data_IF_619728908745
#
_entry.id   IF_619728908745
#
_cell.length_a   1.000
_cell.length_b   1.000
_cell.length_c   1.000
_cell.angle_alpha   90.00
_cell.angle_beta   90.00
_cell.angle_gamma   90.00
#
_symmetry.space_group_name_H-M   'P 1'
#
loop_
_entity.id
_entity.type
_entity.pdbx_description
1 polymer ?
#
# COMPACT_ATOMS: atom_id res chain seq x y z
N UNK A 1 12.47 19.15 -68.23
CA UNK A 1 11.27 19.82 -67.05
C UNK A 1 11.14 18.62 -65.99
N UNK A 2 11.07 17.40 -66.96
CA UNK A 2 10.53 15.88 -66.83
C UNK A 2 11.46 15.25 -65.72
N UNK A 3 12.90 15.19 -65.97
CA UNK A 3 13.69 14.52 -64.87
C UNK A 3 13.90 15.03 -63.12
N UNK A 4 13.95 16.50 -63.41
CA UNK A 4 14.26 16.78 -62.20
C UNK A 4 13.22 16.31 -61.08
N UNK A 5 11.55 16.83 -62.02
CA UNK A 5 10.52 16.18 -60.84
C UNK A 5 10.76 15.12 -60.53
N UNK A 6 10.82 14.06 -61.54
CA UNK A 6 11.23 12.51 -60.93
C UNK A 6 12.46 12.28 -60.06
N UNK A 7 13.09 13.29 -59.67
CA UNK A 7 14.14 12.88 -58.81
C UNK A 7 13.63 13.66 -57.48
N UNK A 8 13.35 14.27 -57.48
CA UNK A 8 12.44 15.18 -56.01
C UNK A 8 11.26 14.15 -55.28
N UNK A 9 9.92 13.46 -56.59
CA UNK A 9 9.36 12.53 -55.86
C UNK A 9 10.25 11.42 -55.78
N UNK A 10 11.37 10.32 -56.47
CA UNK A 10 12.17 9.65 -55.32
C UNK A 10 12.66 9.97 -54.46
N UNK A 11 13.16 11.29 -54.05
CA UNK A 11 13.85 11.82 -52.83
C UNK A 11 12.78 11.68 -51.74
N UNK A 12 11.77 12.19 -52.19
CA UNK A 12 10.27 11.88 -51.28
C UNK A 12 9.78 10.77 -50.80
N UNK A 13 9.53 9.98 -51.58
CA UNK A 13 9.17 8.50 -51.25
C UNK A 13 10.44 8.41 -50.27
N UNK A 14 11.79 8.40 -50.56
CA UNK A 14 12.57 7.94 -49.74
C UNK A 14 13.30 8.83 -48.19
N UNK A 15 12.21 9.45 -48.27
CA UNK A 15 12.10 10.17 -47.12
C UNK A 15 10.90 10.12 -45.77
N UNK A 16 10.45 9.08 -46.94
CA UNK A 16 8.75 8.58 -45.73
C UNK A 16 9.14 6.79 -45.46
N UNK A 17 10.55 6.35 -45.77
CA UNK A 17 10.31 4.82 -45.33
C UNK A 17 12.05 5.23 -44.05
N UNK A 18 11.30 6.39 -43.46
CA UNK A 18 12.12 6.38 -42.40
C UNK A 18 11.87 5.70 -40.61
N UNK A 19 12.57 4.49 -40.69
CA UNK A 19 12.40 3.73 -39.16
C UNK A 19 11.24 3.74 -38.44
N UNK A 20 10.62 3.22 -38.46
CA UNK A 20 9.85 2.40 -37.65
C UNK A 20 10.52 1.46 -36.50
N UNK A 21 11.27 0.61 -37.16
CA UNK A 21 12.36 0.22 -36.47
C UNK A 21 13.63 0.88 -35.33
N UNK A 22 14.03 2.15 -35.57
CA UNK A 22 14.63 3.11 -34.78
C UNK A 22 14.28 3.38 -33.78
N UNK A 23 12.81 3.65 -33.56
CA UNK A 23 11.79 4.12 -32.71
C UNK A 23 11.41 2.90 -31.82
N UNK A 24 11.28 1.57 -32.09
CA UNK A 24 11.32 0.37 -31.44
C UNK A 24 12.27 -0.34 -30.51
N UNK A 25 13.65 -0.04 -31.00
CA UNK A 25 14.71 -0.29 -30.65
C UNK A 25 14.82 0.79 -28.81
N UNK A 26 14.01 0.08 -28.12
CA UNK A 26 14.07 0.25 -26.82
C UNK A 26 15.05 -0.71 -26.31
N UNK A 27 16.34 -0.17 -26.23
CA UNK A 27 17.37 -1.14 -25.81
C UNK A 27 16.87 -2.59 -24.37
N UNK A 28 16.45 -3.36 -25.55
CA UNK A 28 15.78 -4.50 -24.24
C UNK A 28 16.60 -5.08 -22.98
N UNK A 29 18.16 -4.78 -23.23
CA UNK A 29 18.87 -4.81 -22.25
C UNK A 29 19.67 -3.65 -21.09
N UNK A 30 18.90 -2.51 -21.36
CA UNK A 30 18.88 -1.83 -20.10
C UNK A 30 17.64 -1.50 -19.32
N UNK A 31 16.41 -1.58 -19.74
CA UNK A 31 15.01 -1.62 -19.18
C UNK A 31 15.33 -2.84 -18.29
N UNK A 32 14.99 -2.51 -16.84
CA UNK A 32 14.35 -3.72 -16.20
C UNK A 32 13.23 -3.37 -16.36
N UNK A 33 12.58 -4.45 -16.97
CA UNK A 33 11.10 -4.93 -16.44
C UNK A 33 10.44 -5.61 -15.42
N UNK A 34 9.35 -5.96 -15.15
CA UNK A 34 8.89 -6.95 -13.84
C UNK A 34 9.69 -8.20 -13.99
N UNK A 35 9.36 -8.81 -15.11
CA UNK A 35 9.92 -10.71 -15.16
C UNK A 35 10.90 -10.02 -15.13
N UNK A 36 12.30 -9.23 -15.54
CA UNK A 36 13.87 -9.68 -15.47
C UNK A 36 13.95 -9.21 -13.65
N UNK A 37 13.49 -8.51 -13.25
CA UNK A 37 13.96 -8.14 -11.49
C UNK A 37 13.58 -9.32 -11.22
N UNK A 38 12.66 -10.08 -11.38
CA UNK A 38 11.73 -11.56 -10.43
C UNK A 38 12.06 -12.92 -11.25
N UNK A 39 13.55 -12.65 -11.83
CA UNK A 39 13.82 -13.54 -12.34
C UNK A 39 15.40 -14.26 -11.46
N UNK A 40 15.78 -13.45 -10.46
CA UNK A 40 16.60 -13.47 -9.46
C UNK A 40 16.02 -13.03 -8.44
N UNK A 41 16.87 -14.04 -6.92
CA UNK A 41 16.47 -13.51 -5.73
C UNK A 41 16.88 -12.28 -5.52
N UNK A 42 17.60 -11.37 -6.12
CA UNK A 42 18.48 -10.21 -5.47
C UNK A 42 18.11 -9.55 -6.03
N UNK A 43 16.88 -9.63 -7.33
CA UNK A 43 16.04 -8.45 -7.58
C UNK A 43 14.52 -8.33 -6.65
N UNK A 44 14.20 -9.77 -6.31
CA UNK A 44 12.83 -9.84 -5.57
C UNK A 44 13.28 -9.16 -3.93
N UNK A 45 14.46 -9.36 -3.37
CA UNK A 45 15.26 -9.19 -2.27
C UNK A 45 14.57 -7.11 -2.60
N UNK A 46 15.30 -6.25 -3.13
CA UNK A 46 15.21 -5.35 -3.45
C UNK A 46 13.90 -4.88 -3.54
N UNK A 47 13.11 -5.76 -4.55
CA UNK A 47 11.66 -5.11 -4.51
C UNK A 47 10.79 -5.01 -3.12
N UNK A 48 11.44 -6.12 -2.40
CA UNK A 48 10.91 -6.30 -0.67
C UNK A 48 11.25 -5.25 -0.02
N UNK A 49 12.62 -4.59 -0.01
CA UNK A 49 13.11 -3.27 0.45
C UNK A 49 12.21 -2.01 -0.10
N UNK A 50 12.21 -1.93 -1.30
CA UNK A 50 11.10 -0.40 -1.62
C UNK A 50 9.70 -0.47 -1.57
N UNK A 51 9.24 -2.16 -1.27
CA UNK A 51 7.86 -2.25 -0.84
C UNK A 51 7.72 -1.41 0.76
N UNK A 52 8.83 -2.14 1.14
CA UNK A 52 9.04 -1.67 3.00
C UNK A 52 8.88 -0.22 3.52
N UNK A 53 9.56 0.32 2.29
CA UNK A 53 9.90 1.53 2.87
C UNK A 53 9.09 2.92 3.46
N UNK A 54 7.37 2.73 2.78
CA UNK A 54 6.65 3.28 3.28
C UNK A 54 6.41 2.85 4.98
N UNK A 55 6.74 1.61 5.45
CA UNK A 55 6.25 1.56 7.13
C UNK A 55 7.16 2.49 7.80
N UNK A 56 8.46 2.66 7.43
CA UNK A 56 9.37 3.07 8.76
C UNK A 56 8.56 5.00 8.58
N UNK A 57 8.18 5.50 6.88
CA UNK A 57 6.95 6.65 7.45
C UNK A 57 6.16 7.05 8.03
N UNK A 58 5.39 5.58 7.92
CA UNK A 58 4.20 5.39 8.45
C UNK A 58 4.15 5.30 10.37
N UNK A 59 5.64 4.44 11.00
CA UNK A 59 5.68 4.42 11.63
C UNK A 59 6.62 5.44 12.40
N UNK A 60 7.20 6.37 12.41
CA UNK A 60 7.93 7.34 12.54
C UNK A 60 7.10 8.89 12.05
N UNK A 61 7.50 9.46 13.25
CA UNK A 61 6.38 10.91 12.77
C UNK A 61 7.63 11.81 12.82
N UNK A 62 8.17 12.21 11.45
CA UNK A 62 9.05 12.69 11.19
C UNK A 62 8.36 13.63 9.41
N UNK A 63 8.50 15.00 10.21
CA UNK A 63 8.22 15.44 8.76
C UNK A 63 6.76 15.50 8.03
N UNK A 64 5.45 15.34 8.78
CA UNK A 64 4.72 15.61 8.28
C UNK A 64 3.52 14.63 8.30
N UNK A 65 3.85 13.48 8.82
CA UNK A 65 3.45 11.62 9.35
C UNK A 65 2.54 11.99 11.03
N UNK A 66 1.40 12.29 11.16
CA UNK A 66 0.85 12.01 12.51
C UNK A 66 0.54 10.69 12.83
N UNK A 67 1.66 9.48 12.41
CA UNK A 67 1.94 8.60 12.87
C UNK A 67 1.65 7.86 14.50
N UNK A 68 2.32 8.58 15.22
CA UNK A 68 2.84 7.72 16.38
C UNK A 68 3.02 8.80 17.39
N UNK A 69 3.65 9.77 17.35
CA UNK A 69 4.11 10.95 18.83
C UNK A 69 3.07 12.02 18.57
N UNK A 70 1.72 11.70 17.72
CA UNK A 70 1.03 13.07 18.02
C UNK A 70 0.28 13.38 19.19
N UNK A 71 1.21 12.99 20.05
CA UNK A 71 -0.06 13.04 21.65
C UNK A 71 1.12 14.12 22.19
N UNK A 72 2.08 14.45 22.25
CA UNK A 72 2.59 15.01 23.00
C UNK A 72 2.81 16.45 22.31
N UNK A 73 3.35 16.67 20.62
CA UNK A 73 2.86 18.11 19.56
C UNK A 73 1.94 17.98 19.68
N UNK A 74 0.79 17.52 19.86
CA UNK A 74 -0.63 18.12 20.16
C UNK A 74 -0.57 19.39 20.98
N UNK A 75 -0.09 18.84 22.19
CA UNK A 75 0.15 20.45 23.34
C UNK A 75 1.16 21.23 23.17
N UNK A 76 1.91 21.05 21.72
CA UNK A 76 2.65 21.85 21.35
C UNK A 76 3.16 22.90 22.40
N UNK A 77 4.72 22.88 22.99
CA UNK A 77 5.82 23.92 23.08
C UNK A 77 5.98 24.45 21.83
N UNK A 78 5.80 26.20 21.86
CA UNK A 78 5.67 27.38 21.19
C UNK A 78 7.61 26.80 20.37
N UNK A 79 8.30 26.25 20.60
CA UNK A 79 9.63 26.65 20.32
C UNK A 79 9.37 25.21 19.24
N UNK A 80 8.72 24.14 19.08
CA UNK A 80 8.53 23.23 18.15
C UNK A 80 7.95 23.55 16.59
N UNK A 81 7.06 24.83 17.47
CA UNK A 81 5.47 24.51 16.39
C UNK A 81 6.64 26.11 15.37
N UNK A 82 7.63 27.05 16.14
CA UNK A 82 8.08 28.30 15.38
C UNK A 82 9.36 27.42 14.18
N UNK A 83 10.10 26.28 14.74
CA UNK A 83 11.34 26.00 14.05
C UNK A 83 10.95 25.03 13.38
N UNK A 84 9.75 23.91 13.18
CA UNK A 84 9.73 22.79 12.80
C UNK A 84 7.91 22.97 12.43
N UNK A 85 7.64 22.60 11.17
CA UNK A 85 6.38 22.17 10.76
C UNK A 85 6.10 21.12 10.70
N UNK A 86 5.29 20.51 11.67
CA UNK A 86 5.04 19.31 11.61
C UNK A 86 3.13 18.71 11.03
N UNK A 87 2.30 18.38 10.67
CA UNK A 87 1.50 18.07 10.82
C UNK A 87 0.04 18.19 11.89
N UNK A 88 0.66 17.57 12.92
CA UNK A 88 -0.01 17.19 14.16
C UNK A 88 -0.34 18.36 14.15
N UNK A 89 0.68 19.23 14.12
CA UNK A 89 0.10 20.85 14.74
C UNK A 89 -0.86 21.51 14.29
N UNK A 90 -0.81 21.64 12.66
CA UNK A 90 -1.87 21.84 11.99
C UNK A 90 -3.36 21.29 12.12
N UNK A 91 -3.54 20.17 12.54
CA UNK A 91 -4.46 19.32 12.83
C UNK A 91 -4.93 19.96 14.52
N UNK A 92 -3.99 20.07 15.06
CA UNK A 92 -4.57 20.42 16.43
C UNK A 92 -5.08 22.01 16.53
N UNK A 93 -4.10 22.52 15.80
CA UNK A 93 -4.66 23.95 15.52
C UNK A 93 -6.11 24.22 14.51
N UNK A 94 -6.77 22.98 14.31
CA UNK A 94 -7.84 22.85 13.12
C UNK A 94 -7.87 23.41 11.63
N UNK A 95 -6.91 23.42 11.00
CA UNK A 95 -6.43 23.69 10.40
C UNK A 95 -6.73 23.02 8.89
N UNK A 96 -7.51 21.35 9.64
CA UNK A 96 -7.20 20.31 8.62
C UNK A 96 -8.37 20.44 8.07
N UNK A 97 -8.60 20.44 6.66
CA UNK A 97 -9.85 20.35 5.43
C UNK A 97 -10.13 19.72 5.05
N UNK A 98 -11.29 19.29 4.24
CA UNK A 98 -11.62 18.01 3.06
C UNK A 98 -10.94 19.22 2.36
N UNK A 99 -10.66 20.00 1.35
CA UNK A 99 -9.86 20.70 0.55
C UNK A 99 -8.63 21.15 0.66
N UNK A 100 -7.94 20.97 1.74
CA UNK A 100 -6.98 20.52 2.39
C UNK A 100 -6.45 19.65 3.11
N UNK A 101 -6.34 18.59 2.82
CA UNK A 101 -5.91 17.24 3.69
C UNK A 101 -4.54 17.10 4.44
N UNK A 102 -4.41 16.98 5.25
CA UNK A 102 -2.91 17.18 6.18
C UNK A 102 -2.78 15.49 6.53
N UNK A 103 -1.49 15.02 5.94
CA UNK A 103 -0.81 13.85 5.94
C UNK A 103 -1.66 12.94 5.29
N UNK A 104 -2.16 13.52 4.41
CA UNK A 104 -2.99 12.46 2.78
C UNK A 104 -2.24 10.84 2.32
N UNK A 105 -1.88 9.94 3.22
CA UNK A 105 -1.69 8.97 2.38
C UNK A 105 -2.41 7.98 1.33
N UNK A 106 -3.22 8.62 1.44
CA UNK A 106 -4.43 7.92 0.35
C UNK A 106 -3.80 8.86 -1.53
N UNK A 107 -3.04 9.87 -1.24
CA UNK A 107 -2.82 10.63 -2.81
C UNK A 107 -1.69 10.12 -3.71
N UNK A 108 -1.40 10.29 -4.63
CA UNK A 108 -0.04 10.03 -5.13
C UNK A 108 0.98 9.26 -4.79
N UNK A 109 1.67 8.29 -5.24
CA UNK A 109 2.63 7.81 -4.08
C UNK A 109 2.46 7.56 -2.51
N UNK A 110 1.15 7.62 -2.59
CA UNK A 110 1.29 7.07 -1.01
C UNK A 110 0.73 5.74 -0.62
N UNK A 111 -0.37 5.16 0.31
CA UNK A 111 0.02 3.66 0.65
C UNK A 111 -0.64 2.71 -0.40
N UNK A 112 -1.50 3.27 -1.65
CA UNK A 112 -1.73 2.50 -2.36
C UNK A 112 -0.65 2.05 -3.65
N UNK A 113 -0.13 3.07 -3.75
CA UNK A 113 1.28 2.72 -4.11
C UNK A 113 2.62 1.56 -3.94
N UNK A 114 2.31 1.06 -2.28
CA UNK A 114 2.96 0.95 -2.16
C UNK A 114 1.66 -0.99 -1.71
N UNK A 115 0.90 -0.73 -2.36
CA UNK A 115 -0.05 -1.94 -1.96
C UNK A 115 0.16 -2.60 -3.40
N UNK A 116 0.52 -1.83 -4.58
CA UNK A 116 0.60 -2.20 -5.53
C UNK A 116 2.17 -3.07 -5.93
N UNK A 117 3.02 -2.52 -5.16
CA UNK A 117 4.09 -3.01 -4.82
C UNK A 117 4.43 -4.69 -4.35
N UNK A 118 3.20 -4.85 -3.30
CA UNK A 118 2.74 -5.74 -2.27
C UNK A 118 2.57 -6.67 -3.22
N UNK A 119 1.21 -6.17 -4.38
CA UNK A 119 0.74 -6.96 -4.88
C UNK A 119 1.15 -7.54 -6.09
N UNK A 120 2.52 -6.71 -7.03
CA UNK A 120 3.53 -7.24 -8.03
C UNK A 120 4.16 -8.38 -7.26
N UNK A 121 4.99 -8.10 -6.35
CA UNK A 121 5.45 -9.12 -5.53
C UNK A 121 5.21 -10.39 -5.58
N UNK A 122 4.36 -10.56 -4.84
CA UNK A 122 3.34 -12.06 -4.72
C UNK A 122 2.90 -11.87 -6.13
N UNK A 123 2.21 -11.68 -6.52
CA UNK A 123 2.11 -12.42 -8.10
C UNK A 123 3.63 -12.86 -8.83
N UNK A 124 4.55 -12.13 -8.50
CA UNK A 124 6.26 -12.78 -9.33
C UNK A 124 6.94 -13.21 -8.03
N UNK A 125 7.02 -13.71 -7.04
CA UNK A 125 8.04 -14.17 -6.27
C UNK A 125 8.43 -15.37 -6.75
N UNK A 126 7.52 -15.98 -7.32
CA UNK A 126 7.04 -18.00 -7.74
C UNK A 126 8.18 -18.14 -9.16
N UNK A 127 8.14 -16.46 -9.48
CA UNK A 127 8.83 -17.00 -11.17
C UNK A 127 10.63 -16.95 -10.58
N UNK A 128 11.11 -17.00 -9.26
CA UNK A 128 12.42 -16.54 -8.80
C UNK A 128 13.06 -17.94 -9.13
N UNK A 129 14.13 -18.36 -9.91
CA UNK A 129 14.34 -19.37 -10.02
C UNK A 129 15.23 -19.92 -8.86
N UNK A 130 16.05 -18.80 -8.06
CA UNK A 130 17.25 -19.27 -6.90
C UNK A 130 16.92 -18.85 -6.19
N UNK A 131 15.41 -18.79 -5.40
CA UNK A 131 15.24 -18.46 -3.88
C UNK A 131 15.93 -20.06 -3.07
N UNK A 132 16.21 -19.65 -1.85
CA UNK A 132 16.14 -20.51 -1.42
C UNK A 132 15.37 -21.56 -0.48
N UNK A 133 15.52 -22.81 -0.02
CA UNK A 133 14.53 -23.27 0.81
C UNK A 133 13.76 -22.63 2.01
N UNK A 134 12.81 -22.15 1.97
CA UNK A 134 11.58 -21.98 2.90
C UNK A 134 11.05 -19.91 2.41
N UNK A 135 12.05 -19.72 1.82
CA UNK A 135 12.44 -17.98 1.08
C UNK A 135 10.92 -17.80 0.50
N UNK A 136 10.45 -18.91 -0.15
CA UNK A 136 9.00 -18.12 -0.80
C UNK A 136 8.08 -17.99 -0.07
N UNK A 137 7.78 -18.82 0.82
CA UNK A 137 7.01 -18.89 2.03
C UNK A 137 7.08 -17.82 2.63
N UNK A 138 7.95 -17.21 3.27
CA UNK A 138 8.57 -16.51 4.52
C UNK A 138 8.65 -15.06 3.89
N UNK A 139 8.96 -14.73 2.66
CA UNK A 139 8.98 -13.57 1.98
C UNK A 139 7.39 -13.12 1.49
N UNK A 140 6.99 -14.42 0.95
CA UNK A 140 5.25 -14.06 1.06
C UNK A 140 4.35 -13.77 2.21
N UNK A 141 4.99 -14.30 3.10
CA UNK A 141 4.58 -14.00 4.48
C UNK A 141 4.75 -12.35 5.14
N UNK A 142 6.33 -12.01 4.73
CA UNK A 142 6.49 -10.75 4.93
C UNK A 142 5.66 -9.55 4.60
N UNK A 143 5.63 -9.85 3.21
CA UNK A 143 4.85 -8.98 1.96
C UNK A 143 3.54 -8.56 2.56
N UNK A 144 2.70 -10.25 2.82
CA UNK A 144 1.22 -10.29 3.37
C UNK A 144 1.22 -9.31 4.81
N UNK A 145 1.72 -9.59 5.33
CA UNK A 145 1.78 -9.15 7.31
C UNK A 145 1.77 -7.66 6.26
N UNK A 146 3.01 -6.88 5.41
CA UNK A 146 2.98 -5.48 5.78
C UNK A 146 2.31 -4.93 4.29
N UNK A 147 1.26 -5.81 3.73
CA UNK A 147 0.00 -5.35 3.49
C UNK A 147 -1.08 -5.03 4.05
N UNK A 148 -1.41 -6.16 5.11
CA UNK A 148 -2.33 -5.93 6.08
C UNK A 148 -2.11 -4.77 6.83
N UNK A 149 -0.74 -4.37 7.16
CA UNK A 149 -0.41 -3.37 7.91
C UNK A 149 -1.05 -1.94 7.24
N UNK A 150 -0.06 -1.74 5.78
CA UNK A 150 -0.87 -0.69 4.93
C UNK A 150 -2.50 -0.19 4.72
N UNK A 151 -3.20 -1.47 4.48
CA UNK A 151 -4.35 -1.75 4.77
C UNK A 151 -5.06 -1.48 6.42
N UNK A 152 -4.28 -1.33 6.90
CA UNK A 152 -4.37 -0.95 8.82
C UNK A 152 -4.30 0.43 8.73
N UNK A 153 -3.40 1.30 7.61
CA UNK A 153 -2.67 2.84 8.17
C UNK A 153 -4.11 3.54 7.35
N UNK A 154 -4.91 2.97 6.45
CA UNK A 154 -5.94 3.18 5.45
C UNK A 154 -7.19 3.39 6.39
N UNK A 155 -7.63 2.09 7.60
CA UNK A 155 -8.77 1.85 8.26
C UNK A 155 -8.20 2.96 9.29
N UNK A 156 -7.28 3.45 9.60
CA UNK A 156 -7.04 4.56 10.86
C UNK A 156 -7.28 6.07 10.55
N UNK A 157 -7.39 6.13 9.61
CA UNK A 157 -7.22 7.20 9.03
C UNK A 157 -8.61 7.68 7.92
N UNK A 158 -9.01 6.68 7.53
CA UNK A 158 -10.04 6.99 6.28
C UNK A 158 -11.35 6.11 6.40
N UNK A 159 -11.35 5.42 7.77
CA UNK A 159 -12.40 4.11 8.13
C UNK A 159 -12.53 3.28 7.02
N UNK A 160 -13.68 2.78 6.48
CA UNK A 160 -13.61 2.45 4.97
C UNK A 160 -13.12 2.09 3.65
N UNK A 161 -12.31 1.55 3.21
CA UNK A 161 -11.34 1.85 2.37
C UNK A 161 -11.54 1.05 0.67
N UNK A 162 -10.80 0.79 -0.12
CA UNK A 162 -11.14 0.67 -1.48
C UNK A 162 -9.88 -0.63 -0.81
N UNK A 163 -10.72 -2.11 -1.21
CA UNK A 163 -9.62 -2.92 -1.15
C UNK A 163 -9.10 -3.46 -2.55
N UNK A 164 -7.56 -3.22 -2.64
CA UNK A 164 -7.02 -3.64 -3.56
C UNK A 164 -6.48 -5.31 -3.86
N UNK A 165 -7.19 -6.67 -4.01
CA UNK A 165 -6.72 -7.39 -3.70
C UNK A 165 -5.59 -8.40 -4.75
N UNK A 166 -5.27 -7.52 -5.81
CA UNK A 166 -4.80 -7.79 -6.90
C UNK A 166 -4.54 -6.56 -7.25
N UNK A 167 -3.66 -6.21 -8.56
CA UNK A 167 -3.21 -5.23 -9.41
C UNK A 167 -4.66 -5.54 -10.63
N UNK A 168 -4.72 -4.16 -10.67
CA UNK A 168 -5.57 -3.62 -11.70
C UNK A 168 -4.97 -3.30 -13.14
N UNK A 169 -5.15 -3.96 -13.92
CA UNK A 169 -4.66 -3.98 -15.50
C UNK A 169 -5.07 -2.41 -15.57
N UNK A 170 -3.54 -1.45 -16.08
CA UNK A 170 -4.01 -0.26 -16.71
C UNK A 170 -4.64 0.42 -17.79
N UNK A 171 -4.81 -0.94 -18.49
CA UNK A 171 -6.04 -1.02 -20.29
C UNK A 171 -7.70 -1.71 -19.66
N UNK A 172 -7.59 -2.37 -18.26
CA UNK A 172 -8.78 -2.48 -17.77
C UNK A 172 -10.13 -1.24 -17.93
N UNK A 173 -11.24 -1.91 -18.27
CA UNK A 173 -12.53 -0.93 -18.59
C UNK A 173 -12.23 0.29 -17.36
N UNK A 174 -12.92 1.68 -17.42
CA UNK A 174 -12.70 2.72 -16.55
C UNK A 174 -13.86 2.46 -15.32
N UNK A 175 -14.45 1.30 -15.76
CA UNK A 175 -15.77 0.68 -14.06
C UNK A 175 -15.00 -0.03 -13.56
N UNK A 176 -13.85 -0.91 -13.81
CA UNK A 176 -13.19 -1.78 -13.14
C UNK A 176 -12.03 -0.92 -12.41
N UNK A 177 -11.49 -0.03 -12.89
CA UNK A 177 -10.23 1.12 -12.67
C UNK A 177 -10.99 1.91 -11.48
N UNK A 178 -12.58 2.17 -11.26
CA UNK A 178 -13.22 3.25 -10.10
C UNK A 178 -13.45 2.15 -9.18
N UNK A 179 -12.34 1.66 -8.42
CA UNK A 179 -12.66 0.91 -7.59
C UNK A 179 -13.73 1.84 -6.32
N UNK A 180 -14.91 1.27 -5.39
CA UNK A 180 -15.29 1.38 -4.64
C UNK A 180 -15.07 1.12 -3.03
N UNK A 181 -15.16 2.32 -2.31
CA UNK A 181 -14.76 1.83 -0.92
C UNK A 181 -15.38 0.51 -0.41
N UNK A 182 -15.40 -0.46 0.69
CA UNK A 182 -15.75 -1.22 0.85
C UNK A 182 -16.40 -1.32 2.34
N UNK A 183 -17.53 -2.07 2.65
CA UNK A 183 -17.47 -2.15 4.10
C UNK A 183 -16.59 -2.61 4.72
N UNK A 184 -16.78 -1.49 6.28
CA UNK A 184 -15.83 -1.45 7.08
C UNK A 184 -15.56 -3.24 7.89
N UNK A 185 -16.44 -4.46 7.85
CA UNK A 185 -16.31 -5.51 8.21
C UNK A 185 -15.70 -6.21 7.07
N UNK A 186 -15.78 -6.14 5.88
CA UNK A 186 -15.18 -6.64 4.49
C UNK A 186 -13.64 -6.14 4.72
N UNK A 187 -13.34 -4.67 5.25
CA UNK A 187 -12.14 -4.20 5.30
C UNK A 187 -11.46 -4.81 6.49
N UNK A 188 -11.77 -4.94 7.38
CA UNK A 188 -11.17 -5.90 8.87
C UNK A 188 -11.06 -7.34 8.81
N UNK A 189 -12.32 -7.85 7.50
CA UNK A 189 -11.46 -9.33 7.28
C UNK A 189 -10.69 -9.54 6.33
N UNK A 190 -10.25 -8.39 5.42
CA UNK A 190 -9.40 -8.70 4.60
C UNK A 190 -7.85 -8.45 4.86
N UNK A 191 -8.17 -7.47 6.06
CA UNK A 191 -6.86 -7.55 7.03
C UNK A 191 -6.02 -8.82 8.18
N UNK A 192 -7.26 -9.07 8.74
CA UNK A 192 -6.85 -10.69 9.21
C UNK A 192 -6.84 -11.48 8.75
N UNK A 193 -7.73 -11.94 7.38
CA UNK A 193 -7.17 -12.82 6.17
C UNK A 193 -5.33 -13.02 6.03
N UNK A 194 -5.09 -11.79 5.22
CA UNK A 194 -3.63 -12.07 5.45
C UNK A 194 -2.80 -11.96 6.31
N UNK A 195 -3.00 -11.59 7.38
CA UNK A 195 -2.50 -11.73 8.86
C UNK A 195 -2.46 -12.93 9.30
N UNK A 196 -3.79 -14.11 9.08
CA UNK A 196 -3.53 -15.37 9.02
C UNK A 196 -3.14 -15.99 8.09
N UNK A 197 -3.12 -16.19 7.15
CA UNK A 197 -1.92 -16.32 6.34
C UNK A 197 -0.32 -16.54 5.87
N UNK A 198 -0.10 -15.24 6.53
CA UNK A 198 1.42 -14.40 6.82
C UNK A 198 1.88 -15.14 8.22
N UNK A 199 1.50 -15.62 9.24
CA UNK A 199 1.95 -15.70 10.76
C UNK A 199 2.25 -17.01 10.57
N UNK A 200 1.80 -18.12 9.74
CA UNK A 200 2.36 -19.56 10.21
C UNK A 200 3.78 -19.55 9.22
N UNK A 201 3.99 -19.01 8.27
CA UNK A 201 5.41 -19.00 7.60
C UNK A 201 6.26 -17.63 7.87
N UNK A 202 6.04 -16.69 8.86
CA UNK A 202 6.35 -15.82 9.49
C UNK A 202 7.61 -15.97 10.58
N UNK A 203 8.65 -15.71 10.22
CA UNK A 203 10.08 -16.10 11.33
C UNK A 203 9.68 -15.50 12.42
N UNK A 204 10.13 -15.80 13.96
CA UNK A 204 10.11 -15.19 15.14
C UNK A 204 11.19 -14.75 15.19
N UNK A 205 11.22 -13.20 15.61
CA UNK A 205 11.97 -11.94 16.02
C UNK A 205 13.63 -12.49 16.43
N UNK A 206 13.34 -13.53 17.75
CA UNK A 206 14.74 -13.88 17.61
C UNK A 206 15.40 -14.97 17.13
N UNK A 207 14.41 -15.22 15.65
CA UNK A 207 15.26 -16.09 14.78
C UNK A 207 16.10 -15.20 13.73
N UNK A 208 15.56 -14.46 13.29
CA UNK A 208 15.71 -13.67 12.38
C UNK A 208 17.29 -13.00 12.34
N UNK A 209 17.87 -12.90 11.24
CA UNK A 209 18.61 -12.39 11.10
C UNK A 209 18.87 -10.86 11.10
N UNK A 210 20.05 -10.57 11.72
CA UNK A 210 20.04 -8.94 12.06
C UNK A 210 19.61 -7.74 10.69
N UNK A 211 20.31 -8.10 9.02
CA UNK A 211 19.87 -7.55 8.39
C UNK A 211 17.95 -7.71 7.74
N UNK A 212 17.49 -8.56 8.49
CA UNK A 212 16.17 -8.99 7.90
C UNK A 212 14.77 -8.58 9.12
N UNK A 213 15.55 -8.00 10.53
CA UNK A 213 14.71 -7.61 11.54
C UNK A 213 13.99 -5.98 10.91
N UNK A 214 13.94 -5.65 9.82
CA UNK A 214 13.02 -4.65 9.54
C UNK A 214 11.87 -5.02 8.81
N UNK A 215 11.99 -6.26 8.51
CA UNK A 215 10.51 -7.34 7.93
C UNK A 215 9.82 -7.71 9.10
N UNK A 216 8.24 -7.73 8.79
CA UNK A 216 7.90 -8.55 9.83
C UNK A 216 7.80 -9.91 10.26
N UNK A 217 7.80 -9.74 11.88
CA UNK A 217 8.19 -11.26 12.69
C UNK A 217 7.00 -11.63 12.89
N UNK A 218 6.75 -13.04 13.25
CA UNK A 218 6.14 -13.45 13.66
C UNK A 218 4.81 -12.92 15.14
N UNK A 219 5.56 -12.38 15.99
CA UNK A 219 5.35 -11.48 17.33
C UNK A 219 4.50 -10.30 16.44
N UNK A 220 5.62 -9.46 15.51
CA UNK A 220 4.84 -8.12 14.80
C UNK A 220 3.58 -8.47 14.53
N UNK A 221 3.25 -9.44 13.55
CA UNK A 221 1.78 -9.72 12.56
C UNK A 221 1.05 -10.19 13.81
N UNK A 222 1.15 -10.88 14.71
CA UNK A 222 0.65 -11.04 16.21
C UNK A 222 0.15 -9.98 16.84
N UNK A 223 0.71 -9.54 17.15
CA UNK A 223 0.55 -7.94 17.92
C UNK A 223 -0.37 -6.98 17.06
N UNK A 224 -0.31 -7.06 15.51
CA UNK A 224 -0.82 -5.72 14.64
C UNK A 224 -2.22 -7.00 14.46
N UNK A 225 -2.08 -7.76 14.76
CA UNK A 225 -3.84 -8.64 14.36
C UNK A 225 -4.61 -7.71 15.91
N UNK A 226 -4.20 -8.58 16.59
CA UNK A 226 -4.41 -7.82 17.63
C UNK A 226 -4.62 -6.30 18.03
N UNK A 227 -4.27 -5.67 17.45
CA UNK A 227 -4.73 -4.42 17.36
C UNK A 227 -5.85 -3.79 16.63
N UNK A 228 -5.44 -4.39 15.06
CA UNK A 228 -6.43 -4.58 14.11
C UNK A 228 -8.09 -5.07 14.84
N UNK A 229 -8.26 -5.93 15.74
CA UNK A 229 -9.28 -6.37 16.17
C UNK A 229 -9.95 -5.71 17.18
N UNK A 230 -8.64 -5.42 17.95
CA UNK A 230 -9.16 -4.56 18.97
C UNK A 230 -9.56 -2.83 18.17
N UNK A 231 -9.10 -2.24 17.71
CA UNK A 231 -10.05 -1.33 16.58
C UNK A 231 -11.44 -1.45 15.71
N UNK A 232 -11.29 -2.50 15.85
CA UNK A 232 -12.80 -3.08 15.01
C UNK A 232 -13.78 -3.05 16.04
N UNK A 233 -12.80 -3.61 17.29
CA UNK A 233 -14.28 -3.90 18.35
C UNK A 233 -14.93 -2.11 18.89
N UNK A 234 -13.99 -0.91 18.28
CA UNK A 234 -13.96 0.07 19.33
C UNK A 234 -15.66 0.85 18.32
N UNK A 235 -15.81 1.69 18.89
CA UNK A 235 -17.35 2.44 18.75
C UNK A 235 -17.07 3.32 17.51
N UNK A 236 -15.83 4.03 16.97
CA UNK A 236 -15.45 4.19 15.62
C UNK A 236 -15.82 3.58 14.81
N UNK A 237 -15.21 2.44 14.90
CA UNK A 237 -15.55 0.94 13.79
C UNK A 237 -16.45 0.06 13.59
N UNK A 238 -17.21 -0.24 15.06
CA UNK A 238 -18.20 -0.90 15.45
C UNK A 238 -19.58 -0.27 15.07
N UNK A 239 -19.97 -0.49 14.08
CA UNK A 239 -21.27 0.28 13.98
C UNK A 239 -21.24 1.71 13.46
N UNK A 240 -19.88 2.10 13.47
CA UNK A 240 -19.45 3.60 13.61
C UNK A 240 -20.53 4.23 14.27
N UNK A 241 -20.07 5.71 14.47
CA UNK A 241 -20.70 6.71 15.37
C UNK A 241 -21.64 8.29 14.26
N UNK A 242 -22.63 8.77 14.97
CA UNK A 242 -23.14 9.97 14.26
C UNK A 242 -21.95 10.99 14.25
N UNK A 243 -21.53 11.40 12.81
CA UNK A 243 -22.50 11.39 11.47
C UNK A 243 -22.20 10.27 10.54
N UNK A 244 -20.85 9.29 11.24
CA UNK A 244 -20.82 8.37 9.68
C UNK A 244 -21.33 6.71 10.04
N UNK A 245 -21.95 6.86 10.38
CA UNK A 245 -23.05 5.38 10.48
C UNK A 245 -23.82 4.73 9.39
N UNK A 246 -24.41 5.95 8.88
CA UNK A 246 -25.51 6.01 7.78
C UNK A 246 -24.41 5.92 6.23
N UNK A 247 -23.05 6.21 6.25
CA UNK A 247 -22.22 6.25 5.07
C UNK A 247 -22.41 4.88 4.06
N UNK A 248 -22.82 5.32 3.03
CA UNK A 248 -22.71 4.52 2.13
C UNK A 248 -22.12 4.87 0.89
N UNK A 249 -21.47 4.15 -0.20
CA UNK A 249 -20.73 3.93 -0.55
C UNK A 249 -21.36 4.55 -2.36
N UNK A 250 -21.02 5.12 -3.49
CA UNK A 250 -21.54 5.86 -4.39
C UNK A 250 -22.79 4.27 -5.46
N UNK A 251 -22.65 3.14 -4.92
CA UNK A 251 -23.72 2.08 -5.06
C UNK A 251 -24.68 1.76 -4.08
N UNK A 252 -24.21 2.35 -2.92
CA UNK A 252 -25.54 2.76 -2.35
C UNK A 252 -25.71 1.34 -1.18
N UNK A 253 -24.43 1.05 -1.32
CA UNK A 253 -24.13 -0.25 -0.07
C UNK A 253 -23.80 0.71 1.50
N UNK A 254 -23.87 0.29 2.33
CA UNK A 254 -24.31 0.41 3.55
C UNK A 254 -22.20 -0.21 3.82
N UNK A 255 -21.64 1.63 4.54
CA UNK A 255 -20.23 1.28 5.21
C UNK A 255 -19.80 0.39 6.14
N UNK A 256 -20.93 0.70 7.04
CA UNK A 256 -21.01 0.07 8.63
C UNK A 256 -22.16 -0.77 8.94
N UNK A 257 -21.85 -2.15 9.86
CA UNK A 257 -22.86 -2.67 10.17
C UNK A 257 -23.77 -1.96 10.89
N UNK A 258 -24.80 -2.87 11.43
CA UNK A 258 -24.84 -2.30 12.98
C UNK A 258 -23.45 -2.83 14.21
N UNK A 259 -23.66 -2.04 15.41
CA UNK A 259 -23.02 -3.10 16.21
C UNK A 259 -23.22 -4.44 16.42
N UNK A 260 -21.71 -4.93 16.78
CA UNK A 260 -21.81 -6.57 17.14
C UNK A 260 -20.87 -6.75 18.58
N UNK A 261 -21.39 -6.68 20.00
CA UNK A 261 -20.47 -6.61 20.98
C UNK A 261 -19.44 -8.06 21.07
N UNK A 262 -19.80 -8.87 20.65
CA UNK A 262 -18.77 -10.23 20.15
C UNK A 262 -17.66 -9.75 19.06
N UNK A 263 -17.77 -8.52 19.23
CA UNK A 263 -15.94 -7.71 18.23
C UNK A 263 -14.90 -8.05 19.51
N UNK A 264 -15.69 -7.48 20.61
CA UNK A 264 -14.62 -7.27 22.45
C UNK A 264 -13.94 -8.42 22.41
N UNK A 265 -15.44 -9.13 22.37
CA UNK A 265 -14.85 -10.83 22.88
C UNK A 265 -13.53 -11.25 21.93
N UNK A 266 -13.72 -11.21 20.40
CA UNK A 266 -12.61 -11.91 19.89
C UNK A 266 -11.26 -10.89 19.93
N UNK A 267 -11.82 -9.46 20.14
CA UNK A 267 -10.40 -8.85 20.22
C UNK A 267 -9.89 -9.34 21.29
N UNK A 268 -10.49 -9.16 22.48
CA UNK A 268 -10.03 -10.18 23.63
C UNK A 268 -9.08 -11.76 23.84
N UNK A 269 -9.75 -12.03 23.58
CA UNK A 269 -9.40 -13.87 23.20
C UNK A 269 -7.95 -13.69 22.50
N UNK A 270 -7.95 -13.14 21.41
CA UNK A 270 -6.63 -12.89 20.71
C UNK A 270 -5.43 -12.21 21.75
N UNK A 271 -5.83 -11.54 22.74
CA UNK A 271 -4.95 -10.43 22.75
C UNK A 271 -4.13 -11.55 24.27
N UNK A 272 -5.11 -12.96 25.01
CA UNK A 272 -4.91 -13.66 25.81
C UNK A 272 -3.69 -14.52 25.02
#
# INVERSE_FOLDING_TARGET
MKFKNILILICSVCLCSGCDDYLDLVPEDDILTIPKIFETRSGAEQWMIDANMMFSSLTIDRGGNPAFVGADEYTANAFARTNYVFTPFYIADGLQTALSPLGDIWAYNGVYYYIRLCNTFLEHIGDVYNLRAGELENWSAEIKALKAFYYFELMKRYGPFVLVPKNIDIYAPIEEQRQLRSPMDSCVQAITNLLDEAIPYLTPLREKDASRREFFSKEGAMGLKARVLLYAASPLFNGGISPYKDMKNKSGVDLFSKEDKEKWRIAAEYAD
#
